data_IF_796804049619
#
_entry.id   IF_796804049619
#
_cell.length_a   1.000
_cell.length_b   1.000
_cell.length_c   1.000
_cell.angle_alpha   90.00
_cell.angle_beta   90.00
_cell.angle_gamma   90.00
#
_symmetry.space_group_name_H-M   'P 1'
#
loop_
_entity.id
_entity.type
_entity.pdbx_description
1 polymer ?
#
# COMPACT_ATOMS: atom_id res chain seq x y z
N UNK A 1 -29.82 9.78 -7.71
CA UNK A 1 -29.79 8.59 -7.05
C UNK A 1 -29.25 8.81 -5.18
N UNK A 2 -30.01 8.56 -4.46
CA UNK A 2 -30.31 8.68 -2.82
C UNK A 2 -29.90 7.68 -2.40
N UNK A 3 -28.90 7.53 -1.30
CA UNK A 3 -27.80 6.50 -0.81
C UNK A 3 -28.47 6.91 0.83
N UNK A 4 -29.49 5.20 1.65
CA UNK A 4 -28.96 5.64 2.41
C UNK A 4 -27.89 5.19 3.49
N UNK A 5 -27.13 6.01 4.05
CA UNK A 5 -25.78 6.67 4.71
C UNK A 5 -26.25 5.40 5.53
N UNK A 6 -27.21 5.00 6.28
CA UNK A 6 -27.15 4.14 7.72
C UNK A 6 -27.15 2.39 7.38
N UNK A 7 -27.29 2.19 5.72
CA UNK A 7 -27.07 1.00 4.96
C UNK A 7 -25.77 0.66 4.45
N UNK A 8 -24.87 1.88 4.73
CA UNK A 8 -23.40 1.49 4.04
C UNK A 8 -22.56 1.20 4.79
N UNK A 9 -21.78 -0.15 4.32
CA UNK A 9 -20.88 -1.25 5.32
C UNK A 9 -19.37 -0.54 5.13
N UNK A 10 -19.56 -0.18 3.66
CA UNK A 10 -18.20 0.16 3.60
C UNK A 10 -18.01 1.77 2.93
N UNK A 11 -16.94 2.37 3.40
CA UNK A 11 -16.74 4.05 3.13
C UNK A 11 -16.04 3.92 2.05
N UNK A 12 -15.88 3.29 0.90
CA UNK A 12 -15.31 2.95 -0.53
C UNK A 12 -15.91 3.47 -1.73
N UNK A 13 -15.70 4.03 -2.58
CA UNK A 13 -16.13 4.27 -3.60
C UNK A 13 -15.00 3.90 -5.16
N UNK A 14 -15.49 3.62 -6.08
CA UNK A 14 -14.64 3.29 -6.97
C UNK A 14 -15.54 3.74 -8.96
N UNK A 15 -15.23 4.12 -9.50
CA UNK A 15 -15.68 4.19 -11.09
C UNK A 15 -14.58 4.37 -11.83
N UNK A 16 -14.92 4.32 -12.87
CA UNK A 16 -14.14 4.93 -14.46
C UNK A 16 -14.71 5.85 -14.74
N UNK A 17 -13.51 7.03 -15.33
CA UNK A 17 -14.41 7.53 -15.67
C UNK A 17 -13.19 8.28 -17.14
N UNK A 18 -13.95 8.48 -18.50
CA UNK A 18 -13.28 9.48 -19.68
C UNK A 18 -13.97 10.57 -19.51
N UNK A 19 -13.16 11.57 -20.63
CA UNK A 19 -13.47 12.49 -20.92
C UNK A 19 -12.39 13.41 -21.62
N UNK A 20 -12.69 14.25 -22.78
CA UNK A 20 -11.69 14.90 -22.89
C UNK A 20 -12.24 16.81 -22.51
N UNK A 21 -12.58 17.44 -21.82
CA UNK A 21 -13.10 18.24 -20.98
C UNK A 21 -11.76 18.22 -19.70
N UNK A 22 -11.61 19.36 -19.67
CA UNK A 22 -10.32 19.61 -18.33
C UNK A 22 -11.06 20.08 -17.36
N UNK A 23 -12.33 20.42 -17.25
CA UNK A 23 -13.03 20.91 -16.09
C UNK A 23 -14.34 20.94 -16.17
N UNK A 24 -14.58 19.89 -14.65
CA UNK A 24 -16.29 19.74 -14.86
C UNK A 24 -16.74 18.87 -13.38
N UNK A 25 -17.78 18.28 -12.63
CA UNK A 25 -18.13 18.33 -11.88
C UNK A 25 -18.26 16.75 -12.38
N UNK A 26 -18.01 15.80 -11.32
CA UNK A 26 -17.95 14.50 -11.03
C UNK A 26 -19.23 14.04 -10.82
N UNK A 27 -19.20 13.87 -9.31
CA UNK A 27 -20.05 14.04 -8.11
C UNK A 27 -19.82 15.20 -6.95
N UNK A 28 -21.35 15.89 -6.82
CA UNK A 28 -21.09 17.27 -6.02
C UNK A 28 -22.85 16.30 -5.08
N UNK A 29 -22.62 16.61 -3.63
CA UNK A 29 -23.23 15.93 -2.44
C UNK A 29 -23.32 16.88 -2.14
N UNK A 30 -24.57 18.04 -1.56
CA UNK A 30 -24.68 18.70 -0.25
C UNK A 30 -25.68 17.95 0.91
N UNK A 31 -25.40 18.76 2.20
CA UNK A 31 -27.03 18.63 3.06
C UNK A 31 -27.81 19.78 2.75
N UNK A 32 -28.87 19.20 2.71
CA UNK A 32 -30.36 19.94 2.52
C UNK A 32 -30.00 21.77 2.93
N UNK A 33 -29.00 21.76 3.74
CA UNK A 33 -28.54 23.12 4.07
C UNK A 33 -27.51 23.91 3.31
N UNK A 34 -28.33 24.55 2.53
CA UNK A 34 -27.61 25.25 1.72
C UNK A 34 -25.76 25.63 1.46
N UNK A 35 -25.25 25.61 2.59
CA UNK A 35 -23.80 25.95 3.22
C UNK A 35 -22.39 24.79 3.16
N UNK A 36 -23.11 23.46 3.73
CA UNK A 36 -22.30 22.53 3.46
C UNK A 36 -22.27 21.61 2.08
N UNK A 37 -21.57 21.09 1.57
CA UNK A 37 -21.41 20.45 0.45
C UNK A 37 -20.24 19.95 0.12
N UNK A 38 -19.66 19.11 -0.97
CA UNK A 38 -18.91 18.60 -1.34
C UNK A 38 -18.71 18.37 -2.82
N UNK A 39 -17.25 18.51 -3.60
CA UNK A 39 -17.66 18.49 -4.91
C UNK A 39 -15.88 17.31 -5.27
N UNK A 40 -16.18 16.84 -6.27
CA UNK A 40 -15.57 15.84 -7.25
C UNK A 40 -15.56 16.11 -7.92
N UNK A 41 -14.37 16.53 -8.85
CA UNK A 41 -14.05 17.05 -10.23
C UNK A 41 -13.14 16.98 -10.62
N UNK A 42 -12.85 18.23 -11.95
CA UNK A 42 -11.91 17.84 -12.81
C UNK A 42 -11.53 19.41 -13.38
N UNK A 43 -10.19 20.47 -12.81
CA UNK A 43 -9.42 21.25 -12.62
C UNK A 43 -8.32 21.24 -13.47
N UNK A 44 -8.32 21.97 -14.98
CA UNK A 44 -6.81 21.70 -15.55
C UNK A 44 -6.81 20.28 -15.69
N UNK A 45 -7.47 19.53 -16.37
CA UNK A 45 -7.45 18.22 -16.51
C UNK A 45 -7.48 17.44 -15.42
N UNK A 46 -7.34 17.48 -13.96
CA UNK A 46 -6.77 16.55 -12.76
C UNK A 46 -7.74 16.65 -11.93
N UNK A 47 -8.15 16.02 -10.93
CA UNK A 47 -8.72 15.50 -10.13
C UNK A 47 -8.82 16.46 -8.93
N UNK A 48 -9.77 17.34 -8.65
CA UNK A 48 -9.91 17.90 -7.20
C UNK A 48 -11.21 17.60 -6.73
N UNK A 49 -10.56 18.34 -5.38
CA UNK A 49 -11.42 17.31 -4.34
C UNK A 49 -12.13 19.23 -3.50
N UNK A 50 -13.06 19.74 -3.74
CA UNK A 50 -13.43 20.95 -2.99
C UNK A 50 -14.75 20.13 -1.91
N UNK A 51 -14.20 21.07 -0.77
CA UNK A 51 -15.27 20.71 0.30
C UNK A 51 -15.10 21.90 1.17
N UNK A 52 -16.54 22.32 1.38
CA UNK A 52 -17.22 23.70 2.42
C UNK A 52 -18.38 23.48 2.93
N UNK A 53 -18.29 23.80 4.33
CA UNK A 53 -18.90 23.87 5.01
C UNK A 53 -18.76 25.47 6.03
N UNK A 54 -20.05 25.68 6.90
CA UNK A 54 -19.65 26.92 7.54
C UNK A 54 -18.67 26.82 8.96
N UNK A 55 -17.45 26.04 8.56
CA UNK A 55 -16.43 26.16 9.41
C UNK A 55 -15.49 26.27 8.37
N UNK A 56 -15.44 25.82 7.76
CA UNK A 56 -13.90 26.12 6.78
C UNK A 56 -14.18 25.65 5.02
N UNK A 57 -13.52 26.22 4.07
CA UNK A 57 -13.25 25.62 2.55
C UNK A 57 -12.03 25.14 2.60
N UNK A 58 -12.20 24.27 1.65
CA UNK A 58 -10.88 23.21 1.38
C UNK A 58 -11.04 22.70 -0.10
N UNK A 59 -10.13 22.94 -0.53
CA UNK A 59 -9.40 22.68 -2.13
C UNK A 59 -8.13 21.60 -2.23
N UNK A 60 -8.01 20.92 -2.81
CA UNK A 60 -7.78 19.81 -3.09
C UNK A 60 -7.15 18.91 -4.17
N UNK A 61 -6.39 19.79 -4.88
CA UNK A 61 -6.22 19.01 -6.83
C UNK A 61 -5.05 18.09 -6.26
N UNK A 62 -4.76 16.89 -6.83
CA UNK A 62 -3.88 16.01 -6.75
C UNK A 62 -3.72 14.94 -8.01
N UNK A 63 -3.01 14.47 -8.47
CA UNK A 63 -2.77 12.98 -9.64
C UNK A 63 -2.80 13.73 -10.78
N UNK A 64 -2.45 12.72 -12.05
CA UNK A 64 -2.32 12.77 -13.37
C UNK A 64 -3.77 13.41 -14.01
N UNK A 65 -3.82 14.15 -15.22
CA UNK A 65 -4.56 14.28 -16.39
C UNK A 65 -5.51 13.33 -16.40
N UNK A 66 -6.81 13.63 -16.65
CA UNK A 66 -7.59 12.38 -17.20
C UNK A 66 -8.60 12.67 -18.50
N UNK A 67 -8.06 13.74 -18.96
CA UNK A 67 -9.10 14.82 -20.04
C UNK A 67 -8.00 14.09 -21.36
N UNK A 68 -7.69 13.05 -21.40
CA UNK A 68 -7.24 12.54 -22.60
C UNK A 68 -7.62 11.23 -23.40
N UNK A 69 -9.21 11.37 -22.89
CA UNK A 69 -10.29 10.52 -23.99
C UNK A 69 -9.91 9.00 -23.65
N UNK A 70 -9.32 8.85 -22.87
CA UNK A 70 -9.37 7.23 -22.54
C UNK A 70 -9.63 6.64 -20.96
N UNK A 71 -10.34 6.05 -20.45
CA UNK A 71 -10.66 5.47 -19.35
C UNK A 71 -9.73 5.22 -18.47
N UNK A 72 -9.92 6.05 -16.81
CA UNK A 72 -9.33 5.90 -16.02
C UNK A 72 -9.67 5.60 -14.68
N UNK A 73 -9.46 5.01 -14.20
CA UNK A 73 -10.05 4.56 -12.64
C UNK A 73 -9.58 5.37 -11.13
N UNK A 74 -10.64 5.76 -10.67
CA UNK A 74 -10.42 6.70 -9.67
C UNK A 74 -10.95 5.88 -8.53
N UNK A 75 -10.01 6.04 -7.29
CA UNK A 75 -10.38 5.97 -6.48
C UNK A 75 -9.82 6.61 -5.09
N UNK A 76 -10.85 7.55 -4.51
CA UNK A 76 -10.24 8.84 -3.61
C UNK A 76 -9.84 7.49 -2.66
N UNK A 77 -8.55 7.33 -2.39
CA UNK A 77 -7.94 6.96 -0.74
C UNK A 77 -7.49 8.13 -0.47
N UNK A 78 -7.79 8.02 1.09
CA UNK A 78 -7.09 8.84 1.99
C UNK A 78 -6.55 8.05 3.17
N UNK A 79 -5.68 7.84 3.37
CA UNK A 79 -4.74 7.75 5.05
C UNK A 79 -4.61 8.79 6.14
N UNK A 80 -5.62 9.79 6.24
CA UNK A 80 -5.43 10.53 7.25
C UNK A 80 -6.33 10.59 8.34
N UNK A 81 -6.05 11.25 9.54
CA UNK A 81 -6.84 11.36 10.25
C UNK A 81 -7.61 12.74 10.76
N UNK A 82 -8.71 12.71 10.96
CA UNK A 82 -9.77 13.99 11.20
C UNK A 82 -10.09 13.79 12.56
N UNK A 83 -9.80 15.13 12.83
CA UNK A 83 -10.14 14.97 14.72
C UNK A 83 -10.69 16.47 14.79
N UNK A 84 -11.35 16.46 15.91
CA UNK A 84 -12.61 17.90 16.65
C UNK A 84 -13.83 17.87 15.40
N UNK A 85 -14.29 17.24 14.77
CA UNK A 85 -15.00 17.16 13.69
C UNK A 85 -16.44 17.82 14.63
N UNK A 86 -16.98 18.71 14.12
CA UNK A 86 -17.95 19.61 14.79
C UNK A 86 -19.11 19.22 13.46
N UNK A 87 -20.24 18.01 14.06
CA UNK A 87 -20.87 17.69 12.66
C UNK A 87 -22.27 17.88 13.15
N UNK A 88 -23.00 18.79 12.48
CA UNK A 88 -24.27 19.54 13.13
C UNK A 88 -25.77 18.43 13.15
N UNK A 89 -25.68 17.32 14.09
CA UNK A 89 -26.70 16.96 14.26
C UNK A 89 -26.37 16.25 15.54
N UNK A 90 -27.04 16.40 16.95
CA UNK A 90 -26.56 15.92 18.38
C UNK A 90 -27.58 14.21 18.17
N UNK A 91 -28.38 13.99 17.18
CA UNK A 91 -28.24 12.73 17.06
C UNK A 91 -27.56 12.02 16.17
N UNK A 92 -26.63 12.60 15.37
CA UNK A 92 -25.47 12.02 14.58
C UNK A 92 -24.08 11.57 15.29
N UNK A 93 -23.95 12.53 16.55
CA UNK A 93 -22.89 12.46 17.36
C UNK A 93 -23.55 11.18 18.27
N UNK A 94 -24.36 10.72 18.43
CA UNK A 94 -24.77 9.52 19.28
C UNK A 94 -25.31 8.61 18.35
N UNK A 95 -24.67 7.71 18.13
CA UNK A 95 -24.78 6.42 18.68
C UNK A 95 -23.89 5.32 18.64
N UNK A 96 -23.37 5.21 19.65
CA UNK A 96 -22.81 3.98 20.28
C UNK A 96 -23.56 2.54 19.45
N UNK A 97 -23.84 2.88 18.38
CA UNK A 97 -24.51 1.71 17.19
C UNK A 97 -23.87 2.01 15.84
N UNK A 98 -22.99 2.31 15.71
CA UNK A 98 -22.33 1.24 14.58
C UNK A 98 -21.24 0.48 15.21
N UNK A 99 -21.56 -0.82 15.02
CA UNK A 99 -20.80 -1.70 15.47
C UNK A 99 -19.20 -1.06 15.43
N UNK A 100 -18.37 -0.77 16.98
CA UNK A 100 -16.77 -0.66 16.64
C UNK A 100 -15.80 -0.84 15.60
N UNK A 101 -16.62 -1.89 14.50
CA UNK A 101 -15.74 -2.93 13.80
C UNK A 101 -14.87 -1.84 12.59
N UNK A 102 -15.50 -0.95 12.43
CA UNK A 102 -15.57 -0.05 10.72
C UNK A 102 -15.22 1.42 10.91
N UNK A 103 -15.32 2.25 11.95
CA UNK A 103 -14.30 3.59 12.19
C UNK A 103 -13.36 3.21 13.16
N UNK A 104 -12.08 2.65 12.45
CA UNK A 104 -10.80 2.91 13.96
C UNK A 104 -10.43 4.25 14.08
N UNK A 105 -9.96 4.28 15.15
CA UNK A 105 -9.28 5.27 15.98
C UNK A 105 -8.26 5.27 15.28
N UNK A 106 -7.60 6.57 15.01
CA UNK A 106 -5.83 6.59 14.29
C UNK A 106 -5.50 6.66 15.31
N UNK A 107 -4.03 6.67 14.82
CA UNK A 107 -2.93 6.00 16.28
C UNK A 107 -2.58 7.53 16.68
N UNK A 108 -2.37 7.76 18.23
CA UNK A 108 -2.13 9.54 18.52
C UNK A 108 -1.36 9.73 18.17
N UNK A 109 0.06 8.99 17.91
CA UNK A 109 1.34 9.45 17.52
C UNK A 109 1.72 8.46 16.25
N UNK A 110 2.04 9.13 14.78
CA UNK A 110 2.13 8.93 14.06
C UNK A 110 3.53 9.07 12.92
N UNK A 111 4.00 8.47 12.55
CA UNK A 111 5.39 9.59 11.20
C UNK A 111 4.79 9.04 9.81
N UNK A 112 5.14 9.61 8.98
CA UNK A 112 5.60 9.21 7.40
C UNK A 112 5.99 7.92 7.41
N UNK A 113 5.18 6.92 6.64
CA UNK A 113 5.61 5.29 6.10
C UNK A 113 4.59 4.61 5.74
N UNK A 114 4.68 3.51 5.32
CA UNK A 114 3.52 2.67 5.54
C UNK A 114 3.72 1.84 6.21
N UNK A 115 2.43 1.24 6.99
CA UNK A 115 2.78 0.14 8.35
C UNK A 115 1.45 -0.94 7.88
N UNK A 116 2.65 -1.95 7.52
CA UNK A 116 1.90 -3.45 7.81
C UNK A 116 1.36 -4.05 9.14
N UNK A 117 0.52 -4.40 9.42
CA UNK A 117 -0.03 -4.61 10.78
C UNK A 117 0.40 -6.07 10.56
N UNK A 118 0.28 -7.46 11.66
CA UNK A 118 0.37 -8.63 11.85
C UNK A 118 -0.97 -8.94 10.66
N UNK A 119 -0.30 -10.52 9.30
CA UNK A 119 -1.47 -10.40 8.93
C UNK A 119 -1.92 -10.11 7.36
N UNK A 120 -1.84 -8.72 7.49
CA UNK A 120 -2.02 -8.09 6.05
C UNK A 120 -0.81 -8.42 5.09
N UNK A 121 -1.45 -7.66 4.39
CA UNK A 121 -1.14 -8.22 3.03
C UNK A 121 -1.27 -6.88 1.49
N UNK A 122 -0.49 -6.93 0.45
CA UNK A 122 -0.51 -5.98 -0.45
C UNK A 122 0.32 -6.63 -1.98
N UNK A 123 -0.15 -6.73 -3.49
CA UNK A 123 -0.19 -7.08 -4.36
C UNK A 123 0.01 -5.99 -5.49
N UNK A 124 0.98 -6.37 -5.77
CA UNK A 124 1.71 -5.37 -7.23
C UNK A 124 1.87 -6.49 -8.42
N UNK A 125 0.82 -5.88 -9.42
CA UNK A 125 1.51 -6.80 -10.45
C UNK A 125 2.55 -6.36 -11.50
N UNK A 126 3.48 -7.36 -11.65
CA UNK A 126 4.95 -7.07 -12.20
C UNK A 126 4.61 -5.84 -13.52
N UNK A 127 3.83 -6.08 -14.41
CA UNK A 127 3.70 -5.43 -15.34
C UNK A 127 3.53 -3.89 -15.05
N UNK A 128 3.11 -3.74 -13.68
CA UNK A 128 2.80 -2.27 -13.85
C UNK A 128 3.69 -1.53 -12.47
N UNK A 129 5.01 -2.55 -12.50
CA UNK A 129 5.88 -1.70 -11.88
C UNK A 129 7.40 -1.70 -13.09
N UNK A 130 8.14 -0.58 -12.40
CA UNK A 130 9.16 -0.34 -13.34
C UNK A 130 9.68 -1.94 -13.98
N UNK A 131 10.35 -1.67 -15.34
CA UNK A 131 10.59 -3.09 -15.64
C UNK A 131 12.19 -3.31 -15.86
N UNK A 132 12.17 -4.56 -15.16
CA UNK A 132 13.90 -4.76 -15.36
C UNK A 132 14.93 -4.23 -16.93
N UNK A 133 16.31 -4.23 -15.88
CA UNK A 133 17.23 -3.95 -17.03
C UNK A 133 17.07 -5.03 -18.02
N UNK A 134 17.52 -5.22 -19.48
CA UNK A 134 17.84 -5.81 -20.35
C UNK A 134 18.78 -6.56 -20.49
N UNK A 135 19.77 -5.81 -20.77
CA UNK A 135 21.45 -5.96 -20.68
C UNK A 135 22.47 -5.04 -19.71
N UNK A 136 23.01 -5.84 -18.87
CA UNK A 136 22.94 -7.36 -18.25
C UNK A 136 20.92 -7.13 -17.39
N UNK A 137 20.55 -8.65 -17.87
CA UNK A 137 19.39 -8.32 -16.90
C UNK A 137 19.61 -8.37 -15.06
N UNK A 138 18.39 -7.24 -14.65
CA UNK A 138 18.98 -6.85 -13.56
C UNK A 138 17.82 -6.24 -12.82
N UNK A 139 16.95 -6.55 -11.78
CA UNK A 139 15.76 -5.99 -11.33
C UNK A 139 16.29 -5.42 -9.46
N UNK A 140 16.03 -4.01 -9.04
CA UNK A 140 16.27 -4.33 -7.61
C UNK A 140 14.97 -3.43 -7.00
N UNK A 141 15.03 -4.23 -5.57
CA UNK A 141 13.84 -3.52 -4.88
C UNK A 141 14.63 -2.83 -3.41
N UNK A 142 14.00 -1.86 -2.99
CA UNK A 142 14.93 -1.24 -1.87
C UNK A 142 13.57 -0.98 -0.99
N UNK A 143 13.78 -1.13 -0.24
CA UNK A 143 13.14 -1.14 1.26
C UNK A 143 14.08 -0.44 2.73
N UNK A 144 12.98 0.57 2.82
CA UNK A 144 13.71 1.68 4.01
C UNK A 144 12.18 0.63 5.31
N UNK A 145 13.38 -0.03 5.89
CA UNK A 145 12.25 -0.72 6.94
C UNK A 145 12.73 0.45 8.26
N UNK A 146 12.18 0.66 9.11
CA UNK A 146 12.10 1.50 10.31
C UNK A 146 11.30 0.64 11.26
N UNK A 147 10.68 0.04 11.48
CA UNK A 147 10.27 -0.95 12.49
C UNK A 147 9.88 -2.06 11.57
N UNK A 148 10.06 -3.44 12.59
CA UNK A 148 9.96 -4.85 12.48
C UNK A 148 10.05 -5.59 13.41
N UNK A 149 8.38 -6.01 13.72
CA UNK A 149 8.64 -7.26 14.75
C UNK A 149 7.67 -8.56 14.16
N UNK A 150 8.07 -9.37 15.37
CA UNK A 150 7.21 -10.83 14.86
C UNK A 150 8.31 -11.96 13.64
N UNK A 151 7.41 -12.63 13.17
CA UNK A 151 8.33 -13.61 12.30
C UNK A 151 7.10 -13.39 10.95
N UNK A 152 7.25 -13.67 9.52
CA UNK A 152 7.04 -13.87 8.77
C UNK A 152 6.97 -12.55 7.56
N UNK A 153 6.37 -13.58 6.55
CA UNK A 153 6.78 -12.54 4.70
C UNK A 153 7.16 -11.02 4.89
N UNK A 154 8.06 -10.37 4.90
CA UNK A 154 8.34 -8.80 4.27
C UNK A 154 7.72 -8.78 2.79
N UNK A 155 8.54 -9.33 1.81
CA UNK A 155 8.16 -9.38 0.55
C UNK A 155 7.81 -10.92 -0.05
N UNK A 156 7.34 -11.02 -1.44
CA UNK A 156 7.99 -12.30 -2.02
C UNK A 156 7.69 -11.98 -3.56
N UNK A 157 8.17 -12.30 -4.65
CA UNK A 157 8.15 -12.50 -5.60
C UNK A 157 7.48 -14.08 -6.60
N UNK A 158 6.59 -14.13 -6.99
CA UNK A 158 5.66 -15.23 -7.34
C UNK A 158 4.74 -14.74 -8.35
N UNK A 159 3.86 -16.27 -8.31
CA UNK A 159 2.62 -16.41 -9.35
C UNK A 159 1.69 -16.70 -7.49
N UNK A 160 0.29 -16.29 -8.07
CA UNK A 160 -0.95 -16.78 -7.30
C UNK A 160 -0.86 -17.88 -6.57
N UNK A 161 -0.21 -18.86 -7.61
CA UNK A 161 -0.16 -20.79 -7.19
C UNK A 161 0.75 -20.58 -6.54
N UNK A 162 2.00 -20.53 -6.88
CA UNK A 162 3.49 -20.47 -6.40
C UNK A 162 3.90 -19.18 -5.64
N UNK A 163 3.54 -18.53 -4.64
CA UNK A 163 4.21 -16.74 -3.94
C UNK A 163 5.75 -16.51 -3.77
N UNK A 164 6.02 -18.11 -3.66
CA UNK A 164 7.37 -18.00 -3.08
C UNK A 164 8.56 -18.64 -3.83
N UNK A 165 8.58 -17.68 -5.48
CA UNK A 165 9.23 -18.10 -6.08
C UNK A 165 10.41 -17.94 -5.55
N UNK A 166 10.66 -16.43 -4.56
CA UNK A 166 11.65 -15.83 -4.21
C UNK A 166 11.39 -15.34 -3.04
N UNK A 167 11.68 -15.58 -1.51
CA UNK A 167 10.71 -14.81 -0.71
C UNK A 167 11.89 -14.43 0.48
N UNK A 168 11.27 -12.93 1.01
CA UNK A 168 12.46 -12.61 2.15
C UNK A 168 11.54 -12.32 3.12
N UNK A 169 12.09 -12.84 4.32
CA UNK A 169 10.76 -13.12 5.62
C UNK A 169 11.67 -12.67 6.73
N UNK A 170 11.31 -12.21 7.68
CA UNK A 170 11.74 -11.48 9.27
C UNK A 170 11.49 -13.34 9.92
N UNK A 171 12.60 -13.62 10.78
CA UNK A 171 12.52 -14.56 11.89
C UNK A 171 13.51 -15.04 12.54
N UNK A 172 13.31 -14.54 14.04
CA UNK A 172 13.97 -14.05 15.28
C UNK A 172 15.51 -13.17 15.20
N UNK A 173 14.42 -11.88 14.71
CA UNK A 173 15.74 -10.36 14.31
C UNK A 173 16.07 -10.70 12.92
N UNK A 174 16.37 -11.77 12.11
CA UNK A 174 17.11 -12.15 10.96
C UNK A 174 16.53 -11.88 9.40
N UNK A 175 16.96 -11.32 9.11
CA UNK A 175 16.34 -11.44 7.79
C UNK A 175 16.66 -12.74 6.86
N UNK A 176 15.47 -13.35 6.40
CA UNK A 176 15.99 -14.60 5.81
C UNK A 176 15.53 -14.64 3.91
N UNK A 177 16.91 -14.51 3.19
CA UNK A 177 16.17 -14.71 1.87
C UNK A 177 15.89 -16.15 1.25
N UNK A 178 14.98 -17.20 0.81
CA UNK A 178 14.70 -18.21 0.66
C UNK A 178 14.52 -18.10 -0.86
N UNK A 179 14.62 -18.90 -1.92
CA UNK A 179 14.16 -19.34 -3.03
C UNK A 179 13.19 -20.71 -3.22
N UNK A 180 12.17 -20.47 -3.89
CA UNK A 180 11.41 -21.73 -4.04
C UNK A 180 12.05 -23.05 -4.22
N UNK A 181 13.68 -22.96 -4.41
CA UNK A 181 14.38 -24.32 -4.62
C UNK A 181 14.97 -24.74 -2.90
N UNK A 182 14.35 -24.26 -2.21
CA UNK A 182 14.39 -24.17 -0.54
C UNK A 182 16.38 -23.76 -0.37
N UNK A 183 16.95 -22.99 -1.57
CA UNK A 183 17.88 -22.44 -0.97
C UNK A 183 17.74 -21.07 -0.28
N UNK A 184 18.25 -20.54 0.90
CA UNK A 184 18.31 -19.80 1.72
C UNK A 184 19.46 -19.18 2.15
N UNK A 185 19.34 -17.68 2.72
CA UNK A 185 20.61 -16.70 3.33
C UNK A 185 20.18 -16.09 4.58
N UNK A 186 20.83 -16.02 5.68
CA UNK A 186 20.29 -14.85 6.75
C UNK A 186 21.59 -13.87 6.78
N UNK A 187 20.81 -12.53 7.28
CA UNK A 187 21.15 -11.11 7.43
C UNK A 187 20.67 -10.92 8.66
N UNK A 188 21.28 -10.49 10.07
CA UNK A 188 21.01 -9.69 10.65
C UNK A 188 20.33 -8.60 10.78
N UNK A 189 19.18 -8.56 10.96
CA UNK A 189 18.45 -7.08 10.90
C UNK A 189 18.84 -6.08 11.86
N UNK A 190 19.37 -5.14 10.91
CA UNK A 190 19.65 -3.40 11.35
C UNK A 190 18.40 -2.85 11.00
N UNK A 191 17.72 -1.80 12.04
CA UNK A 191 16.41 -0.97 11.43
C UNK A 191 17.26 0.36 11.07
N UNK A 192 16.66 1.23 10.22
CA UNK A 192 16.81 2.57 9.72
C UNK A 192 17.98 2.44 8.76
N UNK A 193 18.57 1.17 8.13
CA UNK A 193 19.56 1.18 7.52
C UNK A 193 18.49 0.32 6.16
N UNK A 194 18.98 0.84 4.92
CA UNK A 194 18.37 0.95 3.61
C UNK A 194 18.47 -0.86 3.25
N UNK A 195 17.73 -1.29 2.84
CA UNK A 195 17.53 -3.04 2.92
C UNK A 195 17.30 -2.69 1.15
N UNK A 196 18.25 -3.29 0.37
CA UNK A 196 18.34 -3.86 -0.76
C UNK A 196 18.35 -5.07 -1.41
N UNK A 197 17.08 -5.75 -2.55
CA UNK A 197 17.33 -6.70 -2.94
C UNK A 197 17.69 -6.75 -4.25
N UNK A 198 18.89 -7.07 -4.63
CA UNK A 198 19.01 -6.78 -6.53
C UNK A 198 19.47 -8.50 -7.36
N UNK A 199 18.41 -8.72 -8.12
CA UNK A 199 18.40 -9.77 -8.90
C UNK A 199 18.97 -9.75 -10.15
N UNK A 200 19.92 -10.02 -10.13
CA UNK A 200 20.44 -10.67 -11.26
C UNK A 200 20.71 -11.76 -12.05
N UNK A 201 20.97 -11.99 -13.50
CA UNK A 201 20.93 -13.53 -14.21
C UNK A 201 20.87 -15.00 -13.02
N UNK A 202 22.09 -14.58 -12.70
CA UNK A 202 22.78 -16.00 -11.90
C UNK A 202 22.33 -15.86 -10.53
N UNK A 203 22.33 -14.91 -9.89
CA UNK A 203 22.35 -14.45 -8.38
C UNK A 203 21.23 -13.09 -7.92
N UNK A 204 20.80 -13.32 -6.47
CA UNK A 204 19.97 -13.13 -5.86
C UNK A 204 21.32 -12.14 -4.94
N UNK A 205 21.20 -10.93 -4.79
CA UNK A 205 22.17 -10.14 -3.77
C UNK A 205 21.17 -9.35 -2.63
N UNK A 206 21.11 -9.80 -1.17
CA UNK A 206 20.80 -8.82 -0.17
C UNK A 206 21.99 -7.92 0.46
N UNK A 207 21.38 -6.57 0.00
CA UNK A 207 22.41 -5.96 0.83
C UNK A 207 21.50 -5.09 1.96
N UNK A 208 22.02 -4.78 3.08
CA UNK A 208 21.98 -4.29 4.04
C UNK A 208 22.93 -3.18 4.82
N UNK A 209 22.66 -1.86 4.41
CA UNK A 209 23.75 -0.88 4.79
C UNK A 209 25.43 -1.24 4.29
N UNK A 210 26.32 -2.22 4.68
CA UNK A 210 27.58 -2.43 3.96
C UNK A 210 27.46 -3.65 4.37
N UNK A 211 26.46 -4.56 5.00
CA UNK A 211 26.37 -6.14 5.11
C UNK A 211 25.69 -6.92 3.37
N UNK A 212 26.51 -7.50 2.90
CA UNK A 212 26.28 -8.21 1.29
C UNK A 212 26.55 -9.45 1.40
N UNK A 213 25.11 -10.62 1.26
CA UNK A 213 24.96 -11.73 0.89
C UNK A 213 24.16 -12.04 -0.56
N UNK A 214 24.82 -13.18 -1.14
CA UNK A 214 24.61 -13.61 -2.35
C UNK A 214 24.82 -15.10 -2.37
N UNK A 215 23.02 -14.59 -2.82
CA UNK A 215 22.69 -16.19 -3.26
C UNK A 215 22.91 -16.37 -4.69
N UNK A 216 23.67 -17.99 -4.58
CA UNK A 216 23.88 -17.95 -6.23
C UNK A 216 22.67 -19.02 -6.73
N UNK A 217 21.80 -18.57 -7.71
CA UNK A 217 20.94 -19.32 -8.17
C UNK A 217 21.19 -20.46 -9.40
N UNK A 218 20.69 -21.48 -9.44
CA UNK A 218 21.11 -22.59 -10.32
C UNK A 218 19.97 -22.48 -11.70
N UNK A 219 20.96 -22.71 -12.45
CA UNK A 219 20.05 -22.00 -14.19
C UNK A 219 18.60 -22.95 -14.52
N UNK A 220 18.61 -23.90 -14.15
CA UNK A 220 16.68 -23.99 -14.01
C UNK A 220 15.95 -23.56 -13.48
N UNK A 221 15.81 -22.48 -12.13
CA UNK A 221 15.48 -21.51 -11.48
C UNK A 221 15.34 -20.46 -12.30
N UNK A 222 16.22 -19.95 -12.89
CA UNK A 222 16.52 -18.70 -13.43
C UNK A 222 15.72 -18.18 -14.48
N UNK A 223 15.22 -19.62 -15.41
CA UNK A 223 14.33 -18.94 -16.43
C UNK A 223 12.97 -18.53 -15.82
N UNK A 224 12.52 -19.36 -14.84
CA UNK A 224 10.83 -18.94 -13.92
C UNK A 224 11.29 -17.68 -13.51
N UNK A 225 12.26 -17.10 -13.08
CA UNK A 225 12.04 -16.17 -12.63
C UNK A 225 12.40 -14.68 -13.31
N UNK A 226 13.22 -14.95 -14.18
CA UNK A 226 13.45 -13.86 -15.01
C UNK A 226 11.67 -13.56 -15.94
N UNK A 227 11.43 -15.10 -16.40
CA UNK A 227 9.92 -14.81 -17.26
C UNK A 227 8.65 -14.37 -16.44
N UNK A 228 9.07 -14.05 -15.35
CA UNK A 228 8.05 -13.57 -14.24
C UNK A 228 7.49 -12.11 -14.47
N UNK A 229 7.97 -11.56 -14.94
CA UNK A 229 7.94 -9.92 -15.51
C UNK A 229 7.34 -10.44 -16.93
N UNK A 230 7.56 -11.69 -17.78
CA UNK A 230 6.71 -11.45 -18.93
C UNK A 230 5.07 -11.74 -18.76
N UNK A 231 5.03 -12.55 -17.58
CA UNK A 231 3.59 -13.09 -17.13
C UNK A 231 2.53 -12.06 -16.69
N UNK A 232 1.54 -12.45 -17.25
CA UNK A 232 0.47 -11.37 -16.78
C UNK A 232 -0.06 -11.59 -15.61
N UNK A 233 0.53 -12.77 -14.79
CA UNK A 233 0.18 -13.39 -13.35
C UNK A 233 1.94 -13.38 -12.55
N UNK A 234 2.31 -12.46 -12.71
CA UNK A 234 3.96 -12.32 -12.32
C UNK A 234 3.30 -11.02 -10.97
N UNK A 235 3.73 -11.48 -9.77
CA UNK A 235 3.03 -10.49 -8.42
C UNK A 235 4.43 -10.17 -7.89
N UNK A 236 4.85 -9.27 -7.16
CA UNK A 236 5.15 -8.73 -5.90
C UNK A 236 4.20 -8.52 -5.28
N UNK A 237 4.40 -9.28 -3.88
CA UNK A 237 3.72 -9.55 -2.55
C UNK A 237 4.19 -8.98 -1.48
N UNK A 238 3.62 -8.00 -0.44
CA UNK A 238 4.12 -7.64 0.46
C UNK A 238 3.42 -8.23 1.91
N UNK A 239 3.97 -8.15 2.95
CA UNK A 239 3.80 -8.91 4.17
C UNK A 239 3.30 -10.20 4.05
N UNK A 240 2.07 -10.60 4.49
CA UNK A 240 1.86 -11.96 4.79
C UNK A 240 1.25 -12.45 3.05
N UNK A 241 1.64 -14.03 2.99
CA UNK A 241 1.66 -14.70 1.48
C UNK A 241 -0.12 -15.20 2.04
N UNK A 242 -1.04 -15.53 0.67
CA UNK A 242 -2.31 -16.18 1.09
C UNK A 242 -2.22 -17.39 1.61
N UNK A 243 -2.92 -17.35 2.46
CA UNK A 243 -2.72 -18.60 3.71
C UNK A 243 -1.82 -18.78 4.99
N UNK A 244 -0.89 -17.73 4.63
CA UNK A 244 0.00 -17.53 5.77
C UNK A 244 -0.47 -17.18 7.11
N UNK A 245 -0.17 -17.62 7.92
CA UNK A 245 -0.65 -17.04 9.67
C UNK A 245 0.96 -16.55 10.25
N UNK A 246 1.00 -14.96 9.43
CA UNK A 246 1.63 -14.61 9.57
C UNK A 246 2.01 -13.08 11.42
N UNK A 247 3.04 -13.18 11.78
CA UNK A 247 3.15 -12.33 13.19
C UNK A 247 3.29 -11.24 12.85
N UNK A 248 4.40 -11.23 11.39
CA UNK A 248 5.39 -9.82 11.21
C UNK A 248 4.19 -8.49 11.12
N UNK A 249 5.05 -7.77 11.51
CA UNK A 249 4.57 -6.04 11.64
C UNK A 249 5.94 -5.04 11.38
N UNK A 250 5.18 -4.31 10.17
CA UNK A 250 6.46 -3.47 9.64
C UNK A 250 6.25 -2.41 9.41
N UNK A 251 7.25 -1.34 9.35
CA UNK A 251 6.77 0.27 9.05
C UNK A 251 8.20 0.17 7.74
N UNK A 252 7.72 0.80 6.62
CA UNK A 252 8.43 0.75 5.48
C UNK A 252 8.41 2.26 5.29
N UNK A 253 9.47 3.15 5.55
CA UNK A 253 9.73 4.63 4.56
C UNK A 253 9.36 5.33 3.36
N UNK A 254 9.54 3.79 2.87
CA UNK A 254 9.34 3.61 1.03
C UNK A 254 9.58 2.46 1.17
N UNK A 255 9.13 1.87 -0.38
CA UNK A 255 9.65 0.62 -1.25
C UNK A 255 10.06 1.16 -2.66
N UNK A 256 10.80 0.85 -3.23
CA UNK A 256 11.61 1.90 -4.44
C UNK A 256 11.57 0.22 -5.20
N UNK A 257 11.07 0.15 -6.75
CA UNK A 257 11.67 -0.53 -7.79
C UNK A 257 12.54 -0.27 -9.29
N UNK A 258 13.87 -0.37 -9.04
CA UNK A 258 13.85 0.29 -9.89
C UNK A 258 14.83 2.31 -9.78
N UNK A 259 14.63 2.37 -8.24
CA UNK A 259 15.06 3.59 -8.20
C UNK A 259 13.41 4.71 -8.00
N UNK A 260 12.09 3.43 -8.63
CA UNK A 260 10.89 4.92 -8.88
C UNK A 260 10.14 4.23 -7.19
N UNK A 261 10.10 5.07 -6.23
CA UNK A 261 9.03 4.91 -5.00
C UNK A 261 7.69 4.48 -6.14
N UNK A 262 7.01 2.91 -5.01
CA UNK A 262 5.75 2.42 -5.41
C UNK A 262 5.35 3.11 -4.38
N UNK A 263 3.74 3.55 -4.52
CA UNK A 263 2.85 3.80 -4.12
C UNK A 263 1.95 2.97 -3.79
N UNK A 264 1.54 2.98 -2.44
CA UNK A 264 0.69 1.71 -1.88
C UNK A 264 -0.94 1.85 -2.44
N UNK A 265 -1.24 3.01 -2.61
CA UNK A 265 -2.55 3.07 -2.90
C UNK A 265 -3.01 2.40 -4.48
N UNK A 266 -1.64 2.17 -5.67
CA UNK A 266 -1.73 1.98 -6.39
C UNK A 266 -2.04 0.38 -6.66
N UNK A 267 -1.43 -0.25 -5.35
CA UNK A 267 -1.82 -1.75 -4.88
C UNK A 267 -2.91 -2.49 -5.51
N UNK A 268 -2.51 -3.69 -6.73
CA UNK A 268 -4.11 -3.98 -7.08
C UNK A 268 -4.94 -4.74 -6.33
N UNK A 269 -4.21 -5.22 -4.99
CA UNK A 269 -5.06 -5.90 -3.78
C UNK A 269 -4.27 -5.84 -2.61
N UNK A 270 -5.09 -5.01 -1.76
CA UNK A 270 -4.71 -5.04 -0.58
C UNK A 270 -4.98 -4.68 0.77
N UNK A 271 -5.29 -5.27 1.89
CA UNK A 271 -5.94 -5.65 2.99
C UNK A 271 -6.40 -4.12 3.82
N UNK A 272 -7.72 -3.82 4.01
CA UNK A 272 -7.83 -2.58 4.74
C UNK A 272 -7.38 -1.97 5.68
N UNK A 273 -6.61 -2.79 6.29
CA UNK A 273 -5.65 -2.31 7.63
C UNK A 273 -4.67 -2.03 7.09
N UNK A 274 -4.01 -2.25 6.39
CA UNK A 274 -2.57 -1.34 5.78
C UNK A 274 -2.75 -0.31 5.93
N UNK A 275 -1.28 0.49 6.55
CA UNK A 275 -1.76 2.06 6.85
C UNK A 275 -0.89 2.61 5.42
N UNK A 276 -1.68 3.62 4.16
CA UNK A 276 -0.77 3.31 3.51
C UNK A 276 0.20 4.73 3.58
N UNK A 277 0.25 5.82 3.80
CA UNK A 277 0.74 6.70 4.36
C UNK A 277 1.42 7.25 5.95
N UNK A 278 1.13 6.41 6.71
CA UNK A 278 1.29 6.36 8.38
C UNK A 278 2.18 5.01 8.88
N UNK A 279 3.02 5.35 9.64
CA UNK A 279 3.25 4.29 10.65
C UNK A 279 3.04 4.65 11.90
N UNK A 280 2.92 4.14 12.97
CA UNK A 280 2.86 4.13 14.62
C UNK A 280 4.48 4.99 14.71
N UNK A 281 4.60 6.01 15.52
CA UNK A 281 6.16 5.96 16.28
C UNK A 281 6.19 4.65 17.43
N UNK A 282 5.29 3.86 17.90
CA UNK A 282 6.08 2.77 18.65
C UNK A 282 4.91 1.63 18.60
N UNK A 283 5.76 0.27 18.05
CA UNK A 283 5.52 -0.74 18.15
C UNK A 283 4.01 -1.14 18.91
N UNK A 284 2.84 -1.43 17.96
CA UNK A 284 1.46 -1.66 18.75
C UNK A 284 2.31 -2.96 19.54
N UNK A 285 2.90 -3.29 20.41
CA UNK A 285 2.26 -4.01 21.59
C UNK A 285 1.11 -4.79 21.27
N UNK A 286 0.68 -5.58 20.92
CA UNK A 286 -0.87 -6.02 20.25
C UNK A 286 -1.57 -6.11 21.90
N UNK A 287 -2.36 -4.85 22.64
CA UNK A 287 -3.00 -4.54 23.50
C UNK A 287 -3.85 -3.59 23.42
N UNK A 288 -5.04 -3.84 22.70
CA UNK A 288 -6.15 -2.67 23.14
C UNK A 288 -6.00 -1.87 24.60
N UNK A 289 -5.91 -0.42 24.22
CA UNK A 289 -5.90 0.56 24.91
C UNK A 289 -7.07 1.14 24.35
N UNK A 290 -8.48 0.80 24.28
CA UNK A 290 -9.48 1.86 24.41
C UNK A 290 -9.61 2.88 25.08
N UNK A 291 -9.19 4.37 24.72
CA UNK A 291 -9.60 5.59 25.28
C UNK A 291 -10.48 6.22 24.85
#
# INVERSE_FOLDING_TARGET
>A
MTFNFTKIKKSSSSFELRTWDPEGVIFYGDTNSKDDWFVLGLRDGRPEIQLHNHLAQLTVGAGPRLDDGTWHQLVPALDGCVRQGNWLDPQAQTSESTPASSLRSCAVQSQPGTFFPPGTRAEFSLQDIPQPHAEPWAFSLDLGLQLAAGSGHLLALGTPENPSWLSLYLQDQKMVLSSGSGLELDLPLVLGLPLQLKLAVSRVILTQGYKKEILALPALHLGFLLNLWAQPQGFLFLGALPGEASSASFCLDGLWAQGQKLDMDRALRRSQDIWTHSCPQIPSNGTDTTH
#
